data_IF_464600199149
#
_entry.id   IF_464600199149
#
_cell.length_a   1.000
_cell.length_b   1.000
_cell.length_c   1.000
_cell.angle_alpha   90.00
_cell.angle_beta   90.00
_cell.angle_gamma   90.00
#
_symmetry.space_group_name_H-M   'P 1'
#
loop_
_entity.id
_entity.type
_entity.pdbx_description
1 polymer ?
#
# COMPACT_ATOMS: atom_id res chain seq x y z
N UNK A 1 15.29 11.12 1.24
CA UNK A 1 13.68 11.44 1.46
C UNK A 1 13.15 11.20 0.19
N UNK A 2 13.48 10.70 -1.35
CA UNK A 2 12.75 10.13 -2.25
C UNK A 2 12.26 9.10 -1.81
N UNK A 3 12.52 7.96 -1.28
CA UNK A 3 11.95 6.65 -1.05
C UNK A 3 10.99 7.05 -0.04
N UNK A 4 10.69 7.85 0.93
CA UNK A 4 9.52 8.23 2.17
C UNK A 4 8.73 9.07 1.09
N UNK A 5 8.79 9.79 0.00
CA UNK A 5 7.71 10.22 -0.77
C UNK A 5 6.83 9.12 -1.48
N UNK A 6 7.86 8.55 -2.05
CA UNK A 6 7.56 7.67 -3.22
C UNK A 6 6.60 6.14 -1.94
N UNK A 7 6.99 6.50 -0.99
CA UNK A 7 5.79 5.18 -0.33
C UNK A 7 4.65 6.06 0.40
N UNK A 8 4.83 7.39 0.63
CA UNK A 8 3.59 7.56 0.76
C UNK A 8 2.66 8.15 -0.32
N UNK A 9 3.14 7.99 -1.34
CA UNK A 9 2.34 7.61 -2.59
C UNK A 9 1.67 6.71 -2.70
N UNK A 10 2.72 5.30 -2.54
CA UNK A 10 1.86 3.67 -2.74
C UNK A 10 1.49 3.75 -1.68
N UNK A 11 1.33 4.31 -0.53
CA UNK A 11 -0.27 4.32 0.82
C UNK A 11 -1.22 5.10 0.24
N UNK A 12 -0.98 6.30 -0.55
CA UNK A 12 -2.65 7.45 -0.61
C UNK A 12 -3.08 6.04 -1.66
N UNK A 13 -2.35 5.26 -2.69
CA UNK A 13 -2.92 4.45 -3.68
C UNK A 13 -3.41 3.54 -3.29
N UNK A 14 -3.15 2.85 -2.08
CA UNK A 14 -3.69 1.22 -1.37
C UNK A 14 -4.69 1.87 -0.75
N UNK A 15 -4.94 3.18 -0.35
CA UNK A 15 -6.17 3.77 0.37
C UNK A 15 -7.24 4.15 -0.18
N UNK A 16 -7.04 4.73 -1.67
CA UNK A 16 -8.08 4.60 -2.74
C UNK A 16 -8.22 3.27 -3.56
N UNK A 17 -7.95 2.25 -3.55
CA UNK A 17 -8.55 0.78 -4.26
C UNK A 17 -9.05 0.38 -3.05
N UNK A 18 -9.54 1.15 -1.42
CA UNK A 18 -10.63 0.39 -0.44
C UNK A 18 -12.36 0.80 -1.09
N UNK A 19 -12.37 2.10 -1.17
CA UNK A 19 -13.81 2.67 -1.85
C UNK A 19 -14.00 2.36 -3.58
N UNK A 20 -12.55 1.91 -4.09
CA UNK A 20 -12.84 1.19 -5.62
C UNK A 20 -13.81 -0.19 -5.52
N UNK A 21 -12.51 -1.06 -4.56
CA UNK A 21 -13.12 -2.14 -4.14
C UNK A 21 -14.33 -2.36 -3.65
N UNK A 22 -15.54 -1.36 -3.02
CA UNK A 22 -16.57 -1.43 -2.81
C UNK A 22 -17.53 -0.91 -3.66
N UNK A 23 -17.26 -0.49 -5.22
CA UNK A 23 -17.57 0.18 -6.02
C UNK A 23 -17.73 -0.85 -7.45
N UNK A 24 -17.16 -2.12 -6.98
CA UNK A 24 -16.86 -3.19 -7.62
C UNK A 24 -18.19 -4.21 -7.76
N UNK A 25 -18.61 -4.44 -8.90
CA UNK A 25 -19.98 -5.21 -8.59
C UNK A 25 -19.31 -6.46 -8.50
N UNK A 26 -18.06 -6.94 -9.25
CA UNK A 26 -17.63 -8.12 -9.37
C UNK A 26 -17.14 -8.79 -8.25
N UNK A 27 -17.36 -9.81 -7.39
CA UNK A 27 -17.03 -9.96 -6.46
C UNK A 27 -15.57 -10.36 -5.89
N UNK A 28 -15.33 -11.20 -7.18
CA UNK A 28 -14.05 -11.40 -7.15
C UNK A 28 -12.67 -10.49 -7.32
N UNK A 29 -13.37 -9.07 -8.23
CA UNK A 29 -12.65 -7.92 -8.67
C UNK A 29 -12.42 -7.11 -7.07
N UNK A 30 -13.42 -7.22 -6.76
CA UNK A 30 -13.88 -6.04 -5.11
C UNK A 30 -12.79 -6.98 -4.14
N UNK A 31 -12.45 -8.63 -3.27
CA UNK A 31 -11.74 -8.79 -3.19
C UNK A 31 -9.89 -8.81 -3.84
N UNK A 32 -10.26 -8.85 -4.87
CA UNK A 32 -8.38 -8.55 -5.73
C UNK A 32 -7.93 -7.06 -5.50
N UNK A 33 -8.80 -6.11 -5.60
CA UNK A 33 -8.78 -4.45 -4.96
C UNK A 33 -8.48 -4.57 -3.95
N UNK A 34 -9.38 -5.42 -2.69
CA UNK A 34 -9.20 -4.92 -1.25
C UNK A 34 -8.09 -5.40 -0.99
N UNK A 35 -7.21 -6.88 -1.28
CA UNK A 35 -6.13 -7.14 -1.10
C UNK A 35 -5.17 -6.51 -1.62
N UNK A 36 -5.08 -6.50 -3.10
CA UNK A 36 -3.89 -5.51 -3.41
C UNK A 36 -3.65 -3.89 -2.86
N UNK A 37 -4.90 -3.39 -2.46
CA UNK A 37 -4.69 -2.02 -1.20
C UNK A 37 -3.95 -2.72 0.09
N UNK A 38 -4.37 -3.57 0.16
CA UNK A 38 -3.96 -4.26 1.69
C UNK A 38 -2.31 -4.45 1.45
N UNK A 39 -1.48 -5.19 0.57
CA UNK A 39 -0.49 -5.28 0.00
C UNK A 39 0.36 -4.21 0.00
N UNK A 40 -0.49 -3.41 -0.74
CA UNK A 40 0.22 -2.15 -1.23
C UNK A 40 0.72 -1.21 -0.14
N UNK A 41 -0.39 -1.03 1.08
CA UNK A 41 0.11 -0.24 2.26
C UNK A 41 1.31 -1.25 3.21
N UNK A 42 0.93 -2.02 3.21
CA UNK A 42 1.75 -3.03 3.78
C UNK A 42 3.36 -2.57 3.36
N UNK A 43 3.65 -2.88 2.14
CA UNK A 43 5.04 -2.42 1.53
C UNK A 43 5.21 -1.22 1.36
N UNK A 44 4.57 -0.39 1.41
CA UNK A 44 4.51 0.88 2.22
C UNK A 44 5.32 1.63 3.15
N UNK A 45 5.03 0.64 4.08
CA UNK A 45 5.25 0.84 5.24
C UNK A 45 6.45 -0.16 5.82
N UNK A 46 6.83 -1.63 5.11
CA UNK A 46 8.10 -2.18 5.21
C UNK A 46 9.16 -1.73 4.50
N UNK A 47 9.52 -0.62 3.13
CA UNK A 47 10.78 -0.20 2.79
C UNK A 47 11.07 0.57 3.49
N UNK A 48 10.08 1.95 4.30
CA UNK A 48 11.15 2.91 5.28
C UNK A 48 11.39 1.95 6.48
N UNK A 49 10.93 0.77 7.11
CA UNK A 49 11.04 0.08 7.98
C UNK A 49 12.26 -0.51 8.18
N UNK A 50 12.35 -1.35 6.40
CA UNK A 50 13.61 -1.86 6.30
C UNK A 50 14.94 -0.89 6.44
N UNK A 51 14.88 0.43 5.59
CA UNK A 51 15.60 1.39 5.60
C UNK A 51 16.60 1.95 7.04
N UNK A 52 15.01 1.97 7.88
CA UNK A 52 15.49 2.62 9.35
C UNK A 52 16.50 1.75 10.33
N UNK A 53 15.77 0.34 9.98
CA UNK A 53 16.46 -0.66 10.45
C UNK A 53 17.91 -0.73 10.16
N UNK A 54 18.76 -0.48 8.91
CA UNK A 54 20.55 -0.59 8.40
C UNK A 54 20.45 0.58 9.34
N UNK A 55 20.36 1.83 10.09
CA UNK A 55 20.70 2.44 10.52
C UNK A 55 21.35 2.46 11.84
N UNK A 56 21.23 1.16 12.34
CA UNK A 56 21.94 0.77 13.97
C UNK A 56 22.88 -0.45 13.68
N UNK A 57 24.29 -0.56 12.75
CA UNK A 57 25.07 -0.70 13.14
C UNK A 57 26.11 0.06 12.62
#
# INVERSE_FOLDING_TARGET
MLIAIGCFIVFALGIVCYPLAFRMDDNMMSILLFSAGILLNCLAFFIPWQITGHSRK
#
